data_IF_768107065925
#
_entry.id   IF_768107065925
#
_cell.length_a   1.000
_cell.length_b   1.000
_cell.length_c   1.000
_cell.angle_alpha   90.00
_cell.angle_beta   90.00
_cell.angle_gamma   90.00
#
_symmetry.space_group_name_H-M   'P 1'
#
loop_
_entity.id
_entity.type
_entity.pdbx_description
1 polymer ?
#
# COMPACT_ATOMS: atom_id res chain seq x y z
N UNK A 1 14.88 -6.87 3.20
CA UNK A 1 13.45 -5.90 3.07
C UNK A 1 13.57 -5.28 3.81
N UNK A 2 13.20 -4.39 3.99
CA UNK A 2 12.53 -3.89 5.47
C UNK A 2 11.37 -3.62 5.25
N UNK A 3 10.23 -4.29 6.07
CA UNK A 3 8.84 -4.08 6.10
C UNK A 3 8.65 -3.00 6.54
N UNK A 4 7.98 -1.87 6.26
CA UNK A 4 7.30 -0.69 6.81
C UNK A 4 6.23 -1.33 7.42
N UNK A 5 5.73 -1.02 9.05
CA UNK A 5 4.95 -1.60 9.47
C UNK A 5 3.70 -1.16 9.24
N UNK A 6 3.53 -0.05 7.84
CA UNK A 6 2.53 0.55 6.98
C UNK A 6 1.54 -0.42 6.51
N UNK A 7 3.00 -1.93 5.50
CA UNK A 7 2.21 -2.75 4.68
C UNK A 7 1.82 -3.65 5.66
N UNK A 8 2.20 -4.23 6.92
CA UNK A 8 1.06 -5.41 7.54
C UNK A 8 -0.02 -4.87 8.29
N UNK A 9 -0.36 -3.17 8.06
CA UNK A 9 -1.73 -2.61 8.51
C UNK A 9 -2.56 -2.90 7.24
N UNK A 10 -1.92 -2.38 6.04
CA UNK A 10 -2.38 -2.94 4.65
C UNK A 10 -2.96 -4.05 4.92
N UNK A 11 -2.40 -5.15 5.19
CA UNK A 11 -2.32 -6.55 4.29
C UNK A 11 -3.98 -6.80 5.64
N UNK A 12 -3.61 -6.39 7.08
CA UNK A 12 -4.52 -6.83 8.06
C UNK A 12 -5.92 -6.44 7.16
N UNK A 13 -5.92 -4.84 7.06
CA UNK A 13 -7.05 -4.16 6.84
C UNK A 13 -7.95 -4.93 5.57
N UNK A 14 -7.36 -5.23 4.74
CA UNK A 14 -7.97 -5.65 3.59
C UNK A 14 -8.23 -7.04 3.85
N UNK A 15 -7.99 -7.93 4.49
CA UNK A 15 -8.05 -9.21 5.05
C UNK A 15 -9.53 -8.74 5.85
N UNK A 16 -9.31 -8.39 7.12
CA UNK A 16 -10.35 -7.78 7.94
C UNK A 16 -11.91 -7.73 6.74
N UNK A 17 -11.80 -6.69 5.40
CA UNK A 17 -12.98 -6.30 4.86
C UNK A 17 -13.26 -7.18 4.60
N UNK A 18 -12.36 -8.30 3.94
CA UNK A 18 -13.15 -9.30 2.79
C UNK A 18 -13.68 -10.51 3.45
N UNK A 19 -12.76 -10.73 4.82
CA UNK A 19 -13.66 -11.47 5.88
C UNK A 19 -15.08 -10.71 6.34
N UNK A 20 -15.26 -9.55 6.39
CA UNK A 20 -16.46 -9.12 6.59
C UNK A 20 -17.40 -8.72 5.53
N UNK A 21 -16.88 -8.92 4.31
CA UNK A 21 -17.77 -9.29 3.13
C UNK A 21 -18.33 -10.26 2.80
N UNK A 22 -17.65 -11.42 3.60
CA UNK A 22 -18.02 -12.51 3.83
C UNK A 22 -19.45 -13.08 4.26
N UNK A 23 -19.99 -12.35 5.65
CA UNK A 23 -21.29 -11.85 5.62
C UNK A 23 -22.12 -11.79 5.08
N UNK A 24 -23.63 -12.05 4.80
CA UNK A 24 -24.09 -11.36 3.98
C UNK A 24 -25.14 -10.39 4.55
N UNK A 25 -25.14 -10.34 6.34
CA UNK A 25 -25.53 -9.71 7.06
C UNK A 25 -24.43 -7.77 7.40
N UNK A 26 -23.62 -8.23 6.63
CA UNK A 26 -22.91 -7.17 6.56
C UNK A 26 -23.06 -5.69 5.76
N UNK A 27 -23.58 -4.42 6.74
CA UNK A 27 -24.02 -3.24 6.18
C UNK A 27 -22.68 -2.86 5.55
N UNK A 28 -22.56 -2.18 3.89
CA UNK A 28 -21.50 -1.98 3.56
C UNK A 28 -20.77 -0.19 3.70
N UNK A 29 -21.93 0.25 4.48
CA UNK A 29 -21.52 1.58 4.92
C UNK A 29 -21.12 1.67 5.76
N UNK A 30 -21.52 0.62 7.00
CA UNK A 30 -20.79 1.02 8.40
C UNK A 30 -19.52 0.21 8.40
N UNK A 31 -19.10 -0.98 7.34
CA UNK A 31 -18.15 -1.35 6.85
C UNK A 31 -16.91 -0.30 6.32
N UNK A 32 -17.08 0.81 5.73
CA UNK A 32 -16.74 1.58 4.88
C UNK A 32 -16.37 3.09 5.70
N UNK A 33 -17.13 3.19 7.15
CA UNK A 33 -17.01 4.51 7.75
C UNK A 33 -16.23 4.04 9.60
N UNK A 34 -16.32 2.49 9.68
CA UNK A 34 -15.46 1.97 10.19
C UNK A 34 -13.38 1.99 9.82
N UNK A 35 -13.64 1.46 8.64
CA UNK A 35 -11.99 1.50 8.29
C UNK A 35 -12.14 2.94 7.44
N UNK A 36 -12.75 4.11 7.27
CA UNK A 36 -12.29 5.02 6.82
C UNK A 36 -11.82 5.07 5.31
N UNK A 37 -12.93 4.43 4.92
CA UNK A 37 -13.01 3.90 3.00
C UNK A 37 -14.34 4.59 2.65
N UNK A 38 -14.01 4.74 1.46
CA UNK A 38 -15.50 4.49 0.27
C UNK A 38 -15.98 3.45 0.07
N UNK A 39 -17.50 3.36 -0.20
CA UNK A 39 -18.20 2.01 -0.58
C UNK A 39 -17.12 1.33 -1.92
N UNK A 40 -16.81 2.08 -3.00
CA UNK A 40 -16.74 1.52 -4.46
C UNK A 40 -14.80 1.20 -4.08
N UNK A 41 -14.21 1.79 -3.23
CA UNK A 41 -12.87 0.95 -2.69
C UNK A 41 -13.29 -0.51 -2.37
N UNK A 42 -14.45 -0.43 -1.28
CA UNK A 42 -14.16 -1.93 -0.50
C UNK A 42 -14.83 -2.57 -1.93
N UNK A 43 -15.78 -2.44 -2.82
CA UNK A 43 -16.41 -3.35 -4.16
C UNK A 43 -15.33 -3.52 -4.58
N UNK A 44 -14.26 -2.61 -5.22
CA UNK A 44 -12.90 -2.82 -6.26
C UNK A 44 -12.10 -3.67 -5.21
N UNK A 45 -12.25 -4.09 -3.98
CA UNK A 45 -11.30 -4.69 -2.77
C UNK A 45 -11.87 -6.48 -3.65
N UNK A 46 -13.23 -6.43 -3.32
CA UNK A 46 -14.33 -7.88 -3.43
C UNK A 46 -13.50 -8.15 -4.92
N UNK A 47 -14.24 -7.12 -6.11
CA UNK A 47 -13.63 -7.77 -7.38
C UNK A 47 -12.93 -8.39 -7.71
N UNK A 48 -11.51 -7.89 -7.03
CA UNK A 48 -10.26 -8.15 -7.33
C UNK A 48 -9.77 -9.76 -6.36
N UNK A 49 -10.26 -9.98 -4.87
CA UNK A 49 -10.98 -10.90 -4.81
C UNK A 49 -11.17 -12.17 -5.87
N UNK A 50 -12.57 -11.98 -6.00
CA UNK A 50 -12.87 -12.69 -7.49
C UNK A 50 -12.43 -13.25 -8.45
N UNK A 51 -11.53 -11.87 -8.40
CA UNK A 51 -10.63 -12.38 -10.26
C UNK A 51 -8.91 -13.24 -9.43
N UNK A 52 -8.78 -12.72 -8.34
CA UNK A 52 -7.17 -13.33 -8.10
C UNK A 52 -7.27 -14.56 -6.77
N UNK A 53 -8.31 -14.55 -5.93
CA UNK A 53 -8.74 -14.94 -4.81
C UNK A 53 -7.88 -13.90 -3.70
N UNK A 54 -7.15 -14.43 -2.49
CA UNK A 54 -6.34 -13.90 -1.45
C UNK A 54 -5.58 -13.45 -1.40
N UNK A 55 -4.58 -13.69 -3.04
CA UNK A 55 -3.68 -12.86 -3.14
C UNK A 55 -3.58 -11.45 -2.65
N UNK A 56 -4.70 -10.92 -3.15
CA UNK A 56 -5.46 -9.33 -2.95
C UNK A 56 -4.99 -8.47 -1.45
N UNK A 57 -4.54 -9.35 -0.57
CA UNK A 57 -4.50 -8.97 0.23
C UNK A 57 -3.22 -8.36 0.61
N UNK A 58 -2.09 -9.18 0.07
CA UNK A 58 -0.80 -8.71 0.20
C UNK A 58 -0.83 -7.36 -1.14
N UNK A 59 0.00 -6.54 -0.20
CA UNK A 59 0.71 -5.99 -1.71
C UNK A 59 1.81 -6.08 -2.32
N UNK A 60 1.61 -5.57 -3.91
CA UNK A 60 2.62 -5.94 -4.78
C UNK A 60 3.56 -5.23 -4.15
N UNK A 61 4.86 -6.30 -4.95
CA UNK A 61 6.48 -5.46 -5.23
C UNK A 61 6.20 -3.86 -5.60
N UNK A 62 6.32 -2.94 -4.63
CA UNK A 62 6.09 -1.29 -5.30
C UNK A 62 7.74 -0.87 -5.79
N UNK A 63 8.05 -0.99 -6.79
CA UNK A 63 9.29 -0.36 -7.05
C UNK A 63 9.03 1.23 -6.77
N UNK A 64 9.19 1.66 -5.58
CA UNK A 64 9.38 3.04 -4.87
C UNK A 64 10.07 4.00 -5.65
N UNK A 65 10.12 5.08 -5.28
CA UNK A 65 11.15 6.45 -5.42
C UNK A 65 12.30 5.64 -4.76
N UNK A 66 13.53 5.35 -5.62
CA UNK A 66 14.72 4.94 -5.23
C UNK A 66 15.36 5.67 -3.97
N UNK A 67 15.29 5.16 -2.86
CA UNK A 67 16.33 5.75 -1.43
C UNK A 67 17.33 6.71 -1.78
N UNK A 68 17.79 6.47 -3.11
CA UNK A 68 18.74 7.45 -2.80
C UNK A 68 18.91 7.62 -4.66
N UNK A 69 19.15 8.95 -4.81
CA UNK A 69 19.53 9.22 -6.37
C UNK A 69 20.84 8.86 -6.33
N UNK A 70 21.05 7.93 -8.01
CA UNK A 70 22.12 7.42 -8.71
C UNK A 70 22.02 8.61 -9.67
N UNK A 71 23.53 9.10 -9.99
CA UNK A 71 24.53 8.80 -9.30
C UNK A 71 24.81 9.94 -8.39
N UNK A 72 25.43 9.51 -7.07
CA UNK A 72 25.37 11.12 -6.47
C UNK A 72 26.44 11.94 -7.33
N UNK A 73 25.88 13.60 -7.00
CA UNK A 73 26.31 14.71 -7.34
C UNK A 73 27.59 14.78 -7.82
N UNK A 74 28.37 14.68 -8.77
CA UNK A 74 29.95 14.95 -8.69
C UNK A 74 29.85 16.34 -8.09
N UNK A 75 30.91 16.08 -6.67
CA UNK A 75 31.43 16.97 -6.05
C UNK A 75 32.44 17.67 -7.12
N UNK A 76 31.68 19.02 -7.21
CA UNK A 76 33.23 19.85 -8.01
C UNK A 76 34.14 20.14 -7.32
N UNK A 77 34.98 19.97 -7.52
CA UNK A 77 36.06 19.94 -6.55
C UNK A 77 36.43 21.52 -7.49
N UNK A 78 35.98 22.54 -6.51
CA UNK A 78 36.43 24.04 -5.80
C UNK A 78 37.98 23.72 -5.12
N UNK A 79 38.93 23.48 -6.60
CA UNK A 79 40.06 24.27 -6.28
C UNK A 79 40.18 25.65 -6.05
N UNK A 80 39.96 25.98 -4.48
CA UNK A 80 40.27 27.09 -3.83
C UNK A 80 42.00 27.46 -4.40
N UNK A 81 42.49 28.17 -5.55
CA UNK A 81 43.13 28.91 -5.51
C UNK A 81 43.41 29.94 -4.54
N UNK A 82 43.98 29.54 -3.71
CA UNK A 82 45.42 30.50 -2.94
C UNK A 82 46.51 30.85 -4.39
N UNK A 83 46.50 32.54 -4.62
CA UNK A 83 47.47 32.92 -4.95
C UNK A 83 47.44 34.21 -5.28
#
# INVERSE_FOLDING_TARGET
MVHDGRTEQRVARRASILLAMADPATVVQDLAEHFGLDRTSIWSLCRRYEAAGAFVVWDAPRSGRPSRLSPPAARRSGATGLL
#
